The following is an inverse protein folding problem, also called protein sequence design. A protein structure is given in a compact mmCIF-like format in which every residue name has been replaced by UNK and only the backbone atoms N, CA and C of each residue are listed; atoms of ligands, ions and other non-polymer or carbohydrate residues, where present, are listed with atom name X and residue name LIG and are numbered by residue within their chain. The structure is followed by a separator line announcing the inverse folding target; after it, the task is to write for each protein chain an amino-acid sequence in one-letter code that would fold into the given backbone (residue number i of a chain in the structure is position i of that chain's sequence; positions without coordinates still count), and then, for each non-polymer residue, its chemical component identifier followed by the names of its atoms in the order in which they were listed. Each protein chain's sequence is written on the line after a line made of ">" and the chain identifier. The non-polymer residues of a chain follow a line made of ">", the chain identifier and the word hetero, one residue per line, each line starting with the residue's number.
data_IF_600827717445
#
_entry.id   IF_600827717445
#
_cell.length_a   1.000
_cell.length_b   1.000
_cell.length_c   1.000
_cell.angle_alpha   90.00
_cell.angle_beta   90.00
_cell.angle_gamma   90.00
#
_symmetry.space_group_name_H-M   'P 1'
#
loop_
_entity.id
_entity.type
_entity.pdbx_description
1 polymer ?
#
# COMPACT_ATOMS: atom_id res chain seq x y z
N UNK A 1 -21.88 81.86 2.40
CA UNK A 1 -21.36 81.08 3.95
C UNK A 1 -21.31 79.89 3.98
N UNK A 2 -21.64 79.09 3.03
CA UNK A 2 -21.24 77.47 3.22
C UNK A 2 -20.38 76.88 1.84
N UNK A 3 -19.56 77.43 1.31
CA UNK A 3 -18.99 76.59 -0.07
C UNK A 3 -17.40 76.62 -0.27
N UNK A 4 -16.55 77.38 0.76
CA UNK A 4 -14.97 77.55 0.47
C UNK A 4 -14.34 76.60 1.35
N UNK A 5 -14.71 76.35 2.65
CA UNK A 5 -13.88 75.48 3.62
C UNK A 5 -14.38 74.05 3.81
N UNK A 6 -15.18 73.41 3.07
CA UNK A 6 -15.38 72.51 3.23
C UNK A 6 -14.81 71.58 2.03
N UNK A 7 -14.59 72.13 0.98
CA UNK A 7 -13.54 71.47 -0.29
C UNK A 7 -12.46 71.31 -0.26
N UNK A 8 -11.80 72.14 0.95
CA UNK A 8 -9.91 72.49 1.30
C UNK A 8 -9.94 71.01 1.80
N UNK A 9 -10.86 70.92 3.05
CA UNK A 9 -10.48 69.25 3.59
C UNK A 9 -10.68 68.08 3.19
N UNK A 10 -11.22 67.91 1.76
CA UNK A 10 -10.94 66.34 1.06
C UNK A 10 -9.92 66.38 -0.01
N UNK A 11 -9.49 67.42 0.09
CA UNK A 11 -8.37 66.67 -1.10
C UNK A 11 -6.97 67.04 -0.37
N UNK A 12 -6.65 67.04 1.02
CA UNK A 12 -5.37 67.12 1.68
C UNK A 12 -4.94 65.75 2.27
N UNK A 13 -6.09 65.03 2.00
CA UNK A 13 -5.65 63.53 2.47
C UNK A 13 -4.90 63.04 1.24
N UNK A 14 -4.04 63.46 1.01
CA UNK A 14 -3.07 62.48 0.98
C UNK A 14 -3.26 61.39 0.53
N UNK A 15 -2.59 60.76 -0.85
CA UNK A 15 -1.88 60.49 -1.76
C UNK A 15 -0.80 59.70 -1.07
N UNK A 16 -0.96 59.59 0.39
CA UNK A 16 -0.08 58.55 0.82
C UNK A 16 -0.38 56.85 1.37
N UNK A 17 -0.24 56.35 0.15
CA UNK A 17 -0.29 55.05 0.36
C UNK A 17 -0.23 54.03 -0.55
N UNK A 18 -0.28 54.55 -1.81
CA UNK A 18 -0.07 53.81 -3.67
C UNK A 18 0.99 54.17 -3.70
N UNK A 19 2.07 53.85 -3.52
CA UNK A 19 3.19 53.43 -4.59
C UNK A 19 4.45 53.23 -3.22
N UNK A 20 4.23 51.73 -2.86
CA UNK A 20 5.42 50.61 -2.44
C UNK A 20 6.53 50.80 -3.94
N UNK A 21 7.43 51.58 -3.88
CA UNK A 21 8.10 51.82 -4.96
C UNK A 21 8.72 51.04 -5.87
N UNK A 22 8.27 51.12 -7.52
CA UNK A 22 8.31 50.49 -8.78
C UNK A 22 9.88 49.34 -8.22
N UNK A 23 10.72 50.59 -7.63
CA UNK A 23 11.91 50.27 -7.31
C UNK A 23 11.89 48.70 -6.06
N UNK A 24 11.23 48.87 -4.92
CA UNK A 24 11.00 48.33 -4.38
C UNK A 24 10.01 46.82 -4.45
N UNK A 25 8.99 46.69 -5.44
CA UNK A 25 9.10 45.60 -6.58
C UNK A 25 9.85 45.15 -7.20
N UNK A 26 11.22 45.83 -7.97
CA UNK A 26 11.74 45.00 -8.85
C UNK A 26 12.80 45.08 -8.14
N UNK A 27 13.35 44.81 -6.51
CA UNK A 27 14.30 44.00 -5.80
C UNK A 27 13.70 42.77 -4.90
N UNK A 28 12.95 43.10 -5.06
CA UNK A 28 12.04 41.95 -4.23
C UNK A 28 12.27 40.57 -4.95
N UNK A 29 13.65 40.12 -5.01
CA UNK A 29 14.02 38.64 -5.07
C UNK A 29 12.85 38.04 -4.53
N UNK A 30 12.51 37.35 -5.44
CA UNK A 30 11.09 36.23 -4.90
C UNK A 30 11.60 35.60 -4.39
N UNK A 31 11.29 35.75 -2.91
CA UNK A 31 11.64 34.62 -1.84
C UNK A 31 12.21 33.12 -2.34
N UNK A 32 13.02 32.52 -2.10
CA UNK A 32 13.19 31.44 -3.14
C UNK A 32 12.53 30.23 -1.67
N UNK A 33 11.40 30.06 -1.72
CA UNK A 33 10.65 29.73 -1.07
C UNK A 33 11.53 27.71 -0.63
N UNK A 34 12.39 27.35 -0.30
CA UNK A 34 13.00 26.16 -0.28
C UNK A 34 11.98 25.03 -0.81
N UNK A 35 11.62 24.34 -1.51
CA UNK A 35 10.65 23.52 -1.97
C UNK A 35 10.20 22.33 -1.11
N UNK A 36 9.42 22.41 0.23
CA UNK A 36 9.00 22.12 1.04
C UNK A 36 9.88 19.87 0.66
N UNK A 37 10.69 19.41 1.71
CA UNK A 37 11.20 17.98 1.54
C UNK A 37 9.10 17.13 0.75
N UNK A 38 8.85 17.27 -0.07
CA UNK A 38 7.88 16.56 -0.64
C UNK A 38 7.78 14.73 0.18
N UNK A 39 7.29 14.65 1.49
CA UNK A 39 7.34 13.46 1.90
C UNK A 39 6.89 12.43 0.89
N UNK A 40 8.06 11.86 0.17
CA UNK A 40 7.56 10.55 -0.73
C UNK A 40 7.38 9.13 -0.08
N UNK A 41 5.94 9.36 0.06
CA UNK A 41 5.78 8.24 0.76
C UNK A 41 6.16 6.97 0.52
N UNK A 42 6.58 5.72 1.32
CA UNK A 42 7.72 5.00 0.48
C UNK A 42 6.35 3.67 -0.29
N UNK A 43 6.47 3.79 -1.16
CA UNK A 43 5.10 2.86 -2.18
C UNK A 43 5.53 1.37 -1.32
N UNK A 44 5.03 0.80 -0.09
CA UNK A 44 5.45 -0.63 0.10
C UNK A 44 4.50 -1.37 -0.48
N UNK A 45 4.61 -1.63 -1.66
CA UNK A 45 3.79 -3.25 -1.79
C UNK A 45 3.47 -4.06 -0.81
N UNK A 46 1.93 -4.20 -1.27
CA UNK A 46 1.58 -5.53 0.10
C UNK A 46 2.17 -7.11 -0.32
N UNK A 47 2.78 -7.09 -1.52
CA UNK A 47 3.16 -8.30 -1.72
C UNK A 47 4.68 -8.14 -2.01
N UNK A 48 5.83 -7.70 -1.21
CA UNK A 48 7.34 -7.45 -1.75
C UNK A 48 8.11 -8.45 -2.48
N UNK A 49 7.89 -10.02 -2.04
CA UNK A 49 8.44 -11.12 -2.25
C UNK A 49 8.01 -11.47 -3.78
N UNK A 50 7.10 -11.06 -4.47
CA UNK A 50 6.67 -11.28 -5.80
C UNK A 50 7.39 -10.37 -6.78
N UNK A 51 8.12 -9.16 -6.02
CA UNK A 51 8.45 -7.96 -7.52
C UNK A 51 7.75 -7.81 -8.11
N UNK A 52 6.27 -7.58 -8.35
CA UNK A 52 5.49 -7.03 -9.45
C UNK A 52 5.01 -7.57 -10.36
N UNK A 53 5.54 -9.05 -9.61
CA UNK A 53 4.65 -10.48 -10.57
C UNK A 53 3.49 -10.48 -9.73
N UNK A 54 2.19 -10.50 -10.30
CA UNK A 54 0.83 -11.29 -9.51
C UNK A 54 0.81 -12.61 -8.98
N UNK A 55 1.64 -13.49 -9.87
CA UNK A 55 2.18 -14.74 -9.46
C UNK A 55 3.35 -15.59 -9.22
N UNK A 56 3.82 -16.46 -8.59
CA UNK A 56 5.05 -16.87 -8.60
C UNK A 56 4.55 -18.36 -8.43
N UNK A 57 5.89 -19.50 -9.16
CA UNK A 57 5.83 -20.94 -9.06
C UNK A 57 6.56 -20.80 -8.02
N UNK A 58 6.32 -22.34 -6.86
CA UNK A 58 7.63 -22.53 -5.88
C UNK A 58 7.15 -23.94 -5.77
N UNK A 59 8.05 -24.13 -5.30
CA UNK A 59 7.86 -25.46 -4.33
C UNK A 59 7.74 -25.91 -2.77
N UNK A 60 6.94 -26.55 -2.18
CA UNK A 60 6.08 -26.74 -0.93
C UNK A 60 7.25 -27.80 -0.05
N UNK A 61 8.05 -26.79 0.71
CA UNK A 61 8.96 -27.17 1.71
C UNK A 61 8.79 -27.81 3.19
N UNK A 62 7.66 -27.46 3.71
CA UNK A 62 6.50 -27.82 4.97
C UNK A 62 5.25 -27.35 4.74
N UNK A 63 4.38 -28.42 5.27
CA UNK A 63 3.21 -27.82 5.67
C UNK A 63 2.99 -28.03 6.94
N UNK A 64 2.23 -26.94 7.94
CA UNK A 64 2.04 -26.35 8.92
C UNK A 64 1.03 -25.97 9.69
N UNK A 65 0.48 -26.21 10.40
CA UNK A 65 -1.26 -25.97 11.04
C UNK A 65 -0.71 -25.04 11.78
N UNK A 66 -1.66 -23.43 11.63
CA UNK A 66 -1.68 -22.61 12.28
C UNK A 66 -2.50 -21.77 13.12
N UNK A 67 -3.03 -21.40 14.03
CA UNK A 67 -4.29 -21.34 14.80
C UNK A 67 -4.59 -19.64 14.70
N UNK A 68 -4.95 -18.80 14.66
CA UNK A 68 -5.46 -17.37 13.82
C UNK A 68 -5.35 -16.70 15.20
N UNK A 69 -5.38 -15.29 14.91
CA UNK A 69 -5.82 -14.42 16.11
C UNK A 69 -6.80 -14.53 16.90
N UNK A 70 -7.16 -14.68 18.18
CA UNK A 70 -7.83 -14.50 18.52
C UNK A 70 -8.81 -12.93 18.29
N UNK A 71 -10.22 -13.09 17.83
CA UNK A 71 -11.24 -13.51 18.51
C UNK A 71 -11.40 -14.88 18.05
N UNK A 72 -10.62 -15.45 16.95
CA UNK A 72 -11.03 -16.57 15.72
C UNK A 72 -10.45 -17.69 16.35
N UNK A 73 -11.03 -19.11 16.42
CA UNK A 73 -10.78 -20.48 17.20
C UNK A 73 -10.74 -21.43 15.91
N UNK A 74 -9.76 -21.86 14.86
CA UNK A 74 -9.99 -22.44 14.00
C UNK A 74 -8.62 -22.73 13.72
N UNK A 75 -8.46 -24.57 13.18
CA UNK A 75 -7.29 -24.97 12.12
C UNK A 75 -7.08 -24.42 11.28
N UNK A 76 -5.72 -24.02 10.34
CA UNK A 76 -5.42 -22.99 9.30
C UNK A 76 -4.88 -24.16 9.05
N UNK A 77 -4.82 -24.79 7.50
CA UNK A 77 -3.43 -25.28 6.75
C UNK A 77 -2.06 -23.75 6.29
N UNK A 78 -1.23 -24.41 6.25
CA UNK A 78 -0.24 -23.13 5.64
C UNK A 78 0.93 -24.00 5.12
N UNK A 79 1.12 -23.11 4.36
CA UNK A 79 2.78 -23.92 3.34
C UNK A 79 3.75 -23.09 3.61
N UNK A 80 4.47 -23.46 3.48
CA UNK A 80 5.98 -22.98 3.91
C UNK A 80 6.57 -23.10 2.14
N UNK A 81 6.87 -22.45 1.64
CA UNK A 81 7.32 -22.67 -0.06
C UNK A 81 8.31 -21.79 -0.12
N UNK A 82 9.14 -22.16 -1.08
CA UNK A 82 10.46 -21.50 -1.68
C UNK A 82 10.14 -21.14 -3.36
N UNK A 83 10.44 -19.84 -3.34
CA UNK A 83 10.12 -19.99 -4.74
C UNK A 83 11.22 -20.20 -5.34
N UNK A 84 11.31 -20.32 -7.33
CA UNK A 84 12.73 -20.12 -7.67
C UNK A 84 13.38 -19.24 -7.75
N UNK A 85 12.76 -18.62 -7.45
CA UNK A 85 14.38 -17.23 -7.17
C UNK A 85 15.32 -17.11 -5.58
N UNK A 86 15.05 -18.38 -5.05
CA UNK A 86 15.62 -18.69 -3.34
C UNK A 86 14.43 -18.29 -2.66
N UNK A 87 13.31 -17.09 -2.56
CA UNK A 87 13.01 -16.93 -1.41
C UNK A 87 11.64 -17.27 -1.01
N UNK A 88 12.20 -17.62 0.32
CA UNK A 88 10.85 -18.19 0.97
C UNK A 88 9.61 -17.05 1.54
N UNK A 89 8.65 -17.88 1.33
CA UNK A 89 7.25 -17.46 1.84
C UNK A 89 6.55 -18.04 2.60
N UNK A 90 5.27 -17.73 2.98
CA UNK A 90 4.41 -18.36 4.00
C UNK A 90 3.06 -18.14 3.24
N UNK A 91 2.16 -19.34 2.55
CA UNK A 91 1.26 -19.09 1.54
C UNK A 91 -0.09 -19.61 2.80
N UNK A 92 -1.09 -19.20 3.11
CA UNK A 92 -2.62 -19.79 3.17
C UNK A 92 -3.10 -20.98 2.06
N UNK A 93 -2.83 -22.62 2.44
CA UNK A 93 -4.06 -22.95 1.32
C UNK A 93 -5.43 -22.93 1.93
N UNK A 94 -6.52 -22.35 0.62
CA UNK A 94 -7.52 -22.32 1.03
C UNK A 94 -8.48 -23.55 0.61
N UNK A 95 -9.79 -23.78 1.16
CA UNK A 95 -10.74 -24.47 1.17
C UNK A 95 -10.27 -25.48 1.83
N UNK A 96 -11.09 -26.93 1.95
CA UNK A 96 -10.80 -27.92 2.46
C UNK A 96 -10.18 -29.33 2.04
N UNK A 97 -9.26 -30.01 2.68
CA UNK A 97 -8.67 -30.93 1.94
C UNK A 97 -7.93 -30.73 0.72
N UNK A 98 -7.05 -30.60 1.69
CA UNK A 98 -5.30 -30.53 0.36
C UNK A 98 -4.75 -31.94 0.52
N UNK A 99 -4.33 -32.26 -1.08
CA UNK A 99 -3.17 -33.35 -0.74
C UNK A 99 -2.22 -32.46 -1.32
N UNK A 100 -1.63 -31.69 -0.71
CA UNK A 100 -0.36 -31.38 -0.89
C UNK A 100 0.98 -31.86 -0.22
N UNK A 101 1.69 -32.69 -0.56
CA UNK A 101 3.19 -32.96 0.16
C UNK A 101 3.79 -32.73 -0.17
N UNK A 102 5.16 -32.50 0.92
CA UNK A 102 6.80 -31.84 0.96
C UNK A 102 7.06 -31.69 -0.85
N UNK A 103 7.93 -30.91 -1.18
CA UNK A 103 8.13 -31.05 -2.65
C UNK A 103 7.06 -30.58 -3.81
N UNK A 104 5.51 -30.76 -3.84
CA UNK A 104 4.65 -30.60 -4.40
C UNK A 104 5.34 -28.99 -5.01
N UNK A 105 5.01 -28.98 -6.63
CA UNK A 105 4.60 -27.35 -7.18
C UNK A 105 3.45 -27.15 -6.94
N UNK A 106 3.72 -25.47 -6.51
CA UNK A 106 2.29 -24.83 -6.48
C UNK A 106 2.56 -23.51 -7.21
N UNK A 107 1.56 -23.02 -7.29
CA UNK A 107 1.15 -20.98 -7.86
C UNK A 107 0.59 -20.35 -6.41
N UNK A 108 1.22 -19.42 -6.38
CA UNK A 108 1.09 -18.61 -5.26
C UNK A 108 0.94 -17.52 -5.86
N UNK A 109 -0.23 -16.66 -4.93
CA UNK A 109 -0.41 -15.22 -5.64
C UNK A 109 -0.35 -14.06 -4.35
N UNK A 110 -0.55 -13.00 -4.73
CA UNK A 110 -0.56 -11.85 -3.73
C UNK A 110 -1.89 -12.21 -2.21
N UNK A 111 -2.13 -12.09 -1.38
CA UNK A 111 -3.13 -12.26 -0.58
C UNK A 111 -3.01 -12.41 0.84
N UNK A 112 -2.85 -11.45 1.51
CA UNK A 112 -2.61 -11.85 3.20
C UNK A 112 -3.69 -12.44 3.98
N UNK A 113 -3.65 -13.12 4.71
CA UNK A 113 -4.73 -13.88 5.42
C UNK A 113 -4.86 -12.45 6.46
N UNK A 114 -5.75 -12.20 6.70
CA UNK A 114 -6.21 -11.36 7.92
C UNK A 114 -5.84 -11.81 9.35
N UNK A 115 -6.31 -13.48 9.29
CA UNK A 115 -6.82 -14.16 10.41
C UNK A 115 -5.43 -14.25 10.59
N UNK A 116 -4.54 -14.73 10.07
CA UNK A 116 -3.10 -15.30 10.47
C UNK A 116 -2.07 -14.56 10.81
N UNK A 117 -1.15 -14.39 11.78
CA UNK A 117 0.42 -13.71 11.67
C UNK A 117 1.25 -13.75 10.51
N UNK A 118 1.75 -13.39 9.82
CA UNK A 118 2.88 -13.62 9.34
C UNK A 118 2.24 -14.62 7.49
N UNK A 119 1.40 -14.30 7.76
CA UNK A 119 0.72 -15.28 6.69
C UNK A 119 -0.08 -14.07 5.52
N UNK A 120 1.07 -13.72 4.13
CA UNK A 120 1.11 -13.00 3.32
C UNK A 120 0.65 -13.47 1.88
N UNK A 121 0.53 -14.52 1.69
CA UNK A 121 0.29 -14.90 0.57
C UNK A 121 -0.96 -16.27 0.51
N UNK A 122 -1.45 -16.20 -0.43
CA UNK A 122 -2.35 -17.84 -0.57
C UNK A 122 -2.07 -18.28 -1.83
N UNK A 123 -1.90 -19.63 -2.01
CA UNK A 123 -2.00 -20.77 -2.53
C UNK A 123 -3.23 -20.96 -3.36
N UNK A 124 -2.70 -20.76 -4.96
CA UNK A 124 -4.29 -20.73 -5.86
C UNK A 124 -4.71 -22.51 -6.46
N UNK A 125 -5.35 -23.04 -5.66
CA UNK A 125 -6.08 -24.37 -6.39
C UNK A 125 -6.63 -24.95 -7.89
N UNK A 126 -6.03 -26.23 -7.60
CA UNK A 126 -6.18 -26.24 -9.33
C UNK A 126 -5.29 -26.18 -10.00
N UNK A 127 -3.90 -26.09 -9.77
CA UNK A 127 -2.94 -25.43 -10.78
C UNK A 127 -2.10 -26.57 -10.19
N UNK A 128 -0.92 -27.01 -10.96
CA UNK A 128 -0.14 -27.66 -10.88
C UNK A 128 -0.24 -29.06 -9.85
N UNK A 129 0.35 -29.11 -9.02
CA UNK A 129 0.55 -30.40 -7.55
C UNK A 129 -0.93 -30.31 -6.98
N UNK A 130 -1.36 -28.63 -6.76
CA UNK A 130 -2.18 -28.57 -5.78
C UNK A 130 -3.64 -28.82 -6.37
N UNK A 131 -4.04 -30.22 -5.89
CA UNK A 131 -5.56 -30.42 -6.40
C UNK A 131 -7.03 -29.51 -6.28
N UNK A 132 -7.82 -29.19 -6.99
CA UNK A 132 -8.93 -28.32 -6.86
C UNK A 132 -9.78 -28.94 -5.93
N UNK A 133 -10.35 -28.23 -5.38
CA UNK A 133 -11.26 -28.61 -3.97
C UNK A 133 -12.37 -29.83 -4.75
N UNK A 134 -12.76 -30.67 -4.65
CA UNK A 134 -13.51 -32.04 -5.08
C UNK A 134 -14.77 -31.70 -4.54
N UNK A 135 -16.19 -31.71 -4.88
CA UNK A 135 -17.20 -31.13 -4.75
C UNK A 135 -18.39 -32.33 -4.48
N UNK A 136 -17.40 -33.22 -4.51
CA UNK A 136 -18.38 -34.43 -4.21
C UNK A 136 -17.89 -34.66 -3.12
N UNK A 137 -19.01 -34.62 -1.28
CA UNK A 137 -19.06 -35.54 -0.38
C UNK A 137 -19.96 -36.44 -1.18
N UNK A 138 -19.16 -37.62 -1.76
CA UNK A 138 -20.41 -38.97 -2.32
C UNK A 138 -19.91 -39.76 -1.24
N UNK A 139 -20.87 -39.67 -0.05
CA UNK A 139 -20.97 -40.66 0.84
C UNK A 139 -19.83 -41.13 1.38
#
# INVERSE_FOLDING_TARGET
>A
EITYMTILWLTAQSTCGKMATYKQGAKRKQKFRKPSLKYKKPTMSRTPILKKCPQAKGIVTRITIMTPKKPNSAIRHVAKVTLNKGLRLTARMPGKGYLCVKYNRVLVEGGRANDLPGVGYTAIRGVYDFSPVKRYFLV
#
